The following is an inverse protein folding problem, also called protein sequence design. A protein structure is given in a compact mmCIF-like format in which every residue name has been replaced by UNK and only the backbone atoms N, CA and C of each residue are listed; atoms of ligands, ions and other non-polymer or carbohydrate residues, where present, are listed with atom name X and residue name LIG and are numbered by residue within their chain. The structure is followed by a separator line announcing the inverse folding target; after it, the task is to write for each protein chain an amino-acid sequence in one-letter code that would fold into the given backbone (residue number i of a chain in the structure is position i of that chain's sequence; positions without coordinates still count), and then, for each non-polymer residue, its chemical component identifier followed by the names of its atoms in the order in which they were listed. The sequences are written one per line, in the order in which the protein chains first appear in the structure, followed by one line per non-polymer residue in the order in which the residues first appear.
data_IF_091049978776
#
_entry.id   IF_091049978776
#
_cell.length_a   1.000
_cell.length_b   1.000
_cell.length_c   1.000
_cell.angle_alpha   90.00
_cell.angle_beta   90.00
_cell.angle_gamma   90.00
#
_symmetry.space_group_name_H-M   'P 1'
#
loop_
_entity.id
_entity.type
_entity.pdbx_description
1 polymer ?
#
# COMPACT_ATOMS: atom_id res chain seq x y z
N UNK A 1 18.47 -4.54 0.49
CA UNK A 1 17.63 -5.29 1.32
C UNK A 1 16.41 -4.58 1.69
N UNK A 2 15.57 -4.68 1.73
CA UNK A 2 13.89 -3.91 2.07
C UNK A 2 13.87 -4.01 3.68
N UNK A 3 13.63 -2.90 3.98
CA UNK A 3 13.53 -2.98 5.98
C UNK A 3 12.40 -1.98 5.67
N UNK A 4 11.40 -2.62 6.71
CA UNK A 4 9.72 -2.36 7.08
C UNK A 4 9.69 -2.00 8.53
N UNK A 5 9.31 -0.42 9.06
CA UNK A 5 9.30 -0.34 10.20
C UNK A 5 8.13 0.08 10.50
N UNK A 6 7.42 -0.19 11.62
CA UNK A 6 6.12 -0.33 11.76
C UNK A 6 5.93 0.36 13.53
N UNK A 7 5.19 1.50 13.55
CA UNK A 7 4.76 2.34 14.14
C UNK A 7 3.15 2.79 14.89
N UNK A 8 3.32 3.59 15.46
CA UNK A 8 1.68 4.09 16.04
C UNK A 8 1.37 5.48 15.06
N UNK A 9 0.13 5.01 14.11
CA UNK A 9 -0.38 5.37 13.27
C UNK A 9 0.72 5.55 11.80
N UNK A 10 1.69 5.49 11.81
CA UNK A 10 2.98 4.99 10.75
C UNK A 10 3.28 3.68 10.26
N UNK A 11 3.83 3.67 9.50
CA UNK A 11 5.19 3.00 9.09
C UNK A 11 5.50 3.60 7.96
N UNK A 12 7.18 3.28 7.84
CA UNK A 12 8.11 3.14 6.52
C UNK A 12 8.75 2.30 6.32
N UNK A 13 9.13 2.34 4.91
CA UNK A 13 9.91 1.49 4.23
C UNK A 13 10.99 1.85 3.81
N UNK A 14 11.79 1.34 3.58
CA UNK A 14 13.25 2.11 3.50
C UNK A 14 14.06 1.16 2.08
N UNK A 15 14.38 1.24 1.39
CA UNK A 15 15.05 0.08 0.94
C UNK A 15 16.22 0.77 -0.76
N UNK A 16 17.50 0.41 -0.75
CA UNK A 16 18.71 0.57 -1.47
C UNK A 16 17.80 0.41 -2.82
N UNK A 17 18.06 1.38 -3.79
CA UNK A 17 18.21 1.70 -5.25
C UNK A 17 18.62 1.58 -6.57
N UNK A 18 20.03 1.85 -5.80
CA UNK A 18 21.18 0.91 -6.73
C UNK A 18 22.33 0.39 -6.29
N UNK A 19 22.94 -0.45 -6.83
CA UNK A 19 23.76 -1.63 -6.45
C UNK A 19 25.05 -1.00 -5.30
N UNK A 20 25.21 -0.18 -5.14
CA UNK A 20 26.52 0.69 -4.59
C UNK A 20 25.77 1.17 -2.87
N UNK A 21 24.34 1.04 -2.53
CA UNK A 21 23.75 1.33 -1.55
C UNK A 21 24.35 3.19 -1.02
N UNK A 22 24.01 3.42 -2.35
CA UNK A 22 24.41 5.18 -2.00
C UNK A 22 23.20 5.80 -2.14
N UNK A 23 22.14 5.40 -2.73
CA UNK A 23 21.10 5.98 -2.72
C UNK A 23 19.88 4.87 -2.22
N UNK A 24 18.83 5.46 -1.40
CA UNK A 24 17.81 5.27 -0.99
C UNK A 24 16.49 5.64 -1.50
N UNK A 25 15.70 4.87 -1.09
CA UNK A 25 14.08 5.16 -1.33
C UNK A 25 13.57 4.82 0.17
N UNK A 26 13.02 5.77 0.20
CA UNK A 26 11.61 5.99 1.66
C UNK A 26 10.50 6.13 0.99
N UNK A 27 9.59 5.67 2.13
CA UNK A 27 8.39 5.59 1.50
C UNK A 27 7.42 5.12 2.92
N UNK A 28 6.78 6.29 3.40
CA UNK A 28 6.48 6.72 4.54
C UNK A 28 4.87 6.70 4.36
N UNK A 29 3.85 5.47 5.09
CA UNK A 29 2.78 5.59 5.29
C UNK A 29 1.67 6.34 6.30
N UNK A 30 1.73 7.54 6.68
CA UNK A 30 1.02 8.08 7.92
C UNK A 30 -0.16 8.23 8.07
N UNK A 31 -0.51 8.12 9.00
CA UNK A 31 -2.60 8.63 9.50
C UNK A 31 -2.27 10.02 9.65
N UNK A 32 -3.06 10.91 8.80
CA UNK A 32 -2.89 11.96 9.03
C UNK A 32 -4.97 12.49 9.23
N UNK A 33 -4.77 13.30 9.51
CA UNK A 33 -6.35 14.14 9.62
C UNK A 33 -6.41 15.25 8.79
N UNK A 34 -6.91 15.12 8.09
CA UNK A 34 -7.41 16.42 6.86
C UNK A 34 -8.87 16.85 7.42
N UNK A 35 -8.94 18.26 7.29
CA UNK A 35 -10.78 18.83 7.54
C UNK A 35 -10.67 18.39 5.64
N UNK A 36 -12.04 18.76 5.43
CA UNK A 36 -13.26 19.10 3.78
C UNK A 36 -12.28 19.26 3.39
N UNK A 37 -12.36 20.75 3.23
CA UNK A 37 -11.54 21.48 2.57
C UNK A 37 -10.05 21.44 2.11
N UNK A 38 -9.52 20.93 3.04
CA UNK A 38 -7.87 19.90 2.94
C UNK A 38 -7.75 18.82 1.82
N UNK A 39 -9.21 18.08 2.17
CA UNK A 39 -9.12 16.73 0.88
C UNK A 39 -9.37 17.16 -0.58
N UNK A 40 -10.20 17.96 -0.90
CA UNK A 40 -10.34 18.58 -2.13
C UNK A 40 -9.40 19.60 -2.85
N UNK A 41 -8.49 20.22 -1.68
CA UNK A 41 -7.27 20.87 -2.15
C UNK A 41 -6.13 20.17 -2.76
N UNK A 42 -6.00 19.66 -3.78
CA UNK A 42 -4.40 18.90 -4.30
C UNK A 42 -3.89 20.35 -4.36
N UNK A 43 -3.28 21.28 -3.87
CA UNK A 43 -2.54 21.61 -4.32
C UNK A 43 -1.63 22.01 -2.96
N UNK A 44 -2.23 21.12 -1.56
CA UNK A 44 -1.85 21.08 -0.53
C UNK A 44 -0.98 20.48 -0.64
N UNK A 45 -0.58 19.30 -1.26
CA UNK A 45 0.26 18.85 -0.80
C UNK A 45 1.43 18.84 -1.72
N UNK A 46 1.74 19.34 -2.30
CA UNK A 46 2.56 20.35 -2.98
C UNK A 46 3.08 21.68 -2.01
N UNK A 47 2.62 22.29 -0.79
CA UNK A 47 2.71 23.16 -0.54
C UNK A 47 3.96 22.93 0.55
N UNK A 48 4.73 23.80 0.90
CA UNK A 48 5.92 23.80 1.48
C UNK A 48 5.69 23.89 3.06
N UNK A 49 4.18 24.48 3.40
CA UNK A 49 4.47 24.57 5.00
C UNK A 49 3.22 23.23 5.08
N UNK A 50 2.85 22.43 4.21
CA UNK A 50 2.29 21.49 4.58
C UNK A 50 3.24 20.27 4.62
N UNK A 51 4.27 20.53 3.62
CA UNK A 51 4.90 19.70 3.97
C UNK A 51 5.88 19.56 5.16
N UNK A 52 6.45 20.46 5.19
CA UNK A 52 6.77 20.65 7.15
C UNK A 52 6.20 20.45 7.80
N UNK A 53 4.95 20.66 7.79
CA UNK A 53 4.50 20.20 8.77
C UNK A 53 4.45 18.65 9.26
N UNK A 54 4.34 18.03 7.89
CA UNK A 54 4.19 16.34 8.05
C UNK A 54 5.29 15.83 8.37
N UNK A 55 6.75 16.81 8.07
CA UNK A 55 7.87 16.26 8.39
C UNK A 55 8.04 16.57 10.09
N UNK A 56 7.94 17.45 10.17
CA UNK A 56 7.08 18.11 12.28
C UNK A 56 6.83 16.49 12.68
N UNK A 57 6.06 16.31 12.07
CA UNK A 57 4.97 15.25 12.97
C UNK A 57 5.95 13.88 12.67
N UNK A 58 7.21 13.73 11.61
CA UNK A 58 7.34 12.71 11.52
C UNK A 58 8.89 13.02 12.59
N UNK A 59 8.95 13.83 12.81
CA UNK A 59 10.75 14.29 14.15
C UNK A 59 10.65 12.90 15.44
N UNK A 60 9.33 12.71 15.80
CA UNK A 60 9.51 11.49 17.17
C UNK A 60 8.99 10.37 16.55
N UNK A 61 8.99 10.41 15.24
CA UNK A 61 8.48 8.80 14.73
C UNK A 61 9.57 8.20 13.99
N UNK A 62 10.34 9.02 13.56
CA UNK A 62 11.83 8.23 12.71
C UNK A 62 13.23 8.90 13.23
N UNK A 63 14.29 8.00 13.20
CA UNK A 63 15.95 8.91 13.54
C UNK A 63 15.85 10.01 13.03
N UNK A 64 16.54 10.98 13.73
CA UNK A 64 16.95 12.49 13.18
C UNK A 64 17.90 12.47 12.13
N UNK A 65 18.89 10.95 11.97
CA UNK A 65 19.42 10.89 10.98
C UNK A 65 18.75 10.33 9.71
N UNK A 66 18.23 9.61 9.62
CA UNK A 66 17.06 9.32 8.43
C UNK A 66 16.49 10.72 7.93
N UNK A 67 15.75 11.29 8.96
CA UNK A 67 15.01 12.57 8.25
C UNK A 67 15.68 13.90 8.15
N UNK A 68 17.00 14.08 8.34
CA UNK A 68 18.13 15.32 7.75
C UNK A 68 18.34 14.39 6.63
N UNK A 69 18.63 13.34 6.08
CA UNK A 69 18.67 12.57 4.97
C UNK A 69 17.32 13.25 4.05
N UNK A 70 16.49 12.81 4.26
CA UNK A 70 15.11 12.91 3.43
C UNK A 70 15.15 14.80 2.78
N UNK A 71 15.78 13.92 1.14
CA UNK A 71 15.57 15.39 0.55
C UNK A 71 14.37 15.19 -0.85
N UNK A 72 14.01 16.41 -0.90
CA UNK A 72 12.47 16.10 -1.91
C UNK A 72 11.54 15.68 -1.36
N UNK A 73 11.16 15.70 -0.56
CA UNK A 73 10.14 14.88 0.31
C UNK A 73 8.34 15.18 -0.52
N UNK A 74 7.84 14.26 -1.21
CA UNK A 74 6.92 14.26 -1.70
C UNK A 74 5.36 13.78 -0.61
N UNK A 75 4.72 14.53 -1.05
CA UNK A 75 3.43 14.15 0.03
C UNK A 75 2.18 13.60 -0.85
N UNK A 76 1.25 12.64 -0.72
CA UNK A 76 0.40 12.00 -1.73
C UNK A 76 -0.61 11.99 -0.90
N UNK A 77 -2.33 12.23 -0.82
CA UNK A 77 -3.39 11.63 -0.63
C UNK A 77 -3.24 9.88 -0.71
N UNK A 78 -3.69 9.10 0.15
CA UNK A 78 -3.86 7.94 -0.30
C UNK A 78 -5.23 8.04 -0.80
N UNK A 79 -6.10 7.55 -1.82
CA UNK A 79 -7.43 7.53 -1.65
C UNK A 79 -7.87 5.55 -1.92
N UNK A 80 -8.75 5.28 -1.24
CA UNK A 80 -8.62 3.89 -1.16
C UNK A 80 -10.41 3.81 -1.71
N UNK A 81 -10.39 2.79 -2.61
CA UNK A 81 -12.17 2.47 -2.80
C UNK A 81 -12.67 1.15 -1.90
N UNK A 82 -14.07 1.92 -1.37
CA UNK A 82 -14.68 1.15 -1.20
C UNK A 82 -15.67 0.07 -1.54
N UNK A 83 -15.97 0.14 -3.03
CA UNK A 83 -16.30 -1.21 -4.20
C UNK A 83 -15.54 -0.81 -5.11
N UNK A 84 -16.01 -1.57 -6.26
CA UNK A 84 -15.36 -1.55 -7.66
C UNK A 84 -17.33 -0.78 -8.48
N UNK A 85 -16.95 -0.41 -9.63
CA UNK A 85 -17.87 0.03 -10.67
C UNK A 85 -17.84 -1.57 -11.47
N UNK A 86 -19.01 -1.73 -11.57
CA UNK A 86 -19.93 -2.46 -12.81
C UNK A 86 -19.62 -1.84 -14.13
N UNK A 87 -19.48 -3.05 -15.12
CA UNK A 87 -18.82 -2.55 -16.40
C UNK A 87 -19.98 -2.02 -17.28
N UNK A 88 -19.69 -0.65 -17.67
CA UNK A 88 -20.62 -0.66 -18.67
C UNK A 88 -20.24 -1.03 -20.17
N UNK A 89 -21.36 -1.16 -20.77
CA UNK A 89 -21.28 -1.72 -22.56
C UNK A 89 -19.75 -1.41 -22.74
N UNK A 90 -18.89 -1.71 -23.48
CA UNK A 90 -17.38 -1.47 -24.06
C UNK A 90 -16.41 -0.39 -22.81
N UNK A 91 -16.58 -0.19 -22.12
CA UNK A 91 -15.92 0.32 -20.93
C UNK A 91 -15.19 -0.78 -20.26
N UNK A 92 -14.06 -0.97 -19.74
CA UNK A 92 -13.10 -1.89 -19.18
C UNK A 92 -12.19 -1.03 -18.05
N UNK A 93 -12.44 -1.36 -16.52
CA UNK A 93 -11.25 -0.73 -15.77
C UNK A 93 -10.65 -1.42 -15.08
N UNK A 94 -8.85 -1.35 -15.24
CA UNK A 94 -8.16 -2.16 -14.49
C UNK A 94 -7.24 -1.18 -13.98
N UNK A 95 -6.49 -1.89 -12.99
CA UNK A 95 -5.83 -1.32 -12.30
C UNK A 95 -6.73 -0.33 -10.55
N UNK A 96 -5.68 0.61 -10.61
CA UNK A 96 -6.54 1.57 -9.18
C UNK A 96 -8.03 2.10 -10.06
N UNK A 97 -8.40 2.40 -11.17
CA UNK A 97 -9.53 2.68 -11.79
C UNK A 97 -10.58 2.06 -10.98
N UNK A 98 -10.23 0.16 -11.89
CA UNK A 98 -11.16 -0.46 -11.42
C UNK A 98 -11.47 -0.96 -9.27
N UNK A 99 -9.96 -1.05 -9.09
CA UNK A 99 -10.30 -1.05 -7.71
C UNK A 99 -8.45 -0.04 -6.69
N UNK A 100 -8.82 0.51 -6.36
CA UNK A 100 -7.35 1.32 -5.52
C UNK A 100 -7.17 0.43 -4.14
N UNK A 101 -6.24 0.04 -3.65
CA UNK A 101 -6.01 -0.43 -2.29
C UNK A 101 -5.28 0.08 -1.41
N UNK A 102 -5.26 -0.05 -0.17
CA UNK A 102 -4.02 0.64 1.23
C UNK A 102 -3.22 0.11 0.65
N UNK A 103 -1.62 1.09 0.35
CA UNK A 103 -0.70 0.66 -0.17
C UNK A 103 0.58 -0.47 0.71
N UNK A 104 -0.27 -1.14 2.14
CA UNK A 104 0.50 -1.70 2.69
C UNK A 104 0.83 -3.11 2.56
N UNK A 105 0.16 -3.84 1.41
CA UNK A 105 0.79 -4.63 0.71
C UNK A 105 1.40 -4.92 -0.24
N UNK A 106 1.84 -3.37 -1.15
CA UNK A 106 2.33 -2.88 -1.97
C UNK A 106 1.48 -4.07 -3.58
N UNK A 107 0.77 -3.90 -3.87
CA UNK A 107 0.17 -5.03 -5.07
C UNK A 107 -0.69 -3.82 -6.04
N UNK A 108 -0.79 -2.65 -5.63
CA UNK A 108 -1.20 -1.44 -7.11
C UNK A 108 -1.10 -1.88 -8.58
N UNK A 109 0.95 -1.94 -8.39
CA UNK A 109 0.97 -1.99 -9.67
C UNK A 109 1.33 -3.29 -10.37
N UNK A 110 1.46 -4.49 -9.16
CA UNK A 110 1.21 -5.70 -10.05
C UNK A 110 -0.22 -6.46 -10.32
N UNK A 111 -1.21 -6.08 -9.33
CA UNK A 111 -2.57 -5.85 -9.89
C UNK A 111 -3.32 -5.06 -11.03
N UNK A 112 -2.56 -3.80 -11.30
CA UNK A 112 -2.95 -3.36 -12.73
C UNK A 112 -2.27 -3.86 -13.98
N UNK A 113 -1.04 -4.48 -13.88
CA UNK A 113 -0.09 -5.10 -15.01
C UNK A 113 -1.02 -6.70 -15.08
N UNK A 114 -1.10 -7.42 -14.09
CA UNK A 114 -2.02 -8.81 -14.33
C UNK A 114 -3.63 -8.39 -14.62
N UNK A 115 -4.46 -7.58 -14.35
CA UNK A 115 -5.47 -7.07 -14.84
C UNK A 115 -5.48 -6.62 -16.15
N UNK A 116 -4.23 -6.08 -16.73
CA UNK A 116 -4.33 -5.63 -17.65
C UNK A 116 -4.05 -7.22 -18.55
N UNK A 117 -3.72 -7.86 -18.57
CA UNK A 117 -3.42 -9.15 -19.06
C UNK A 117 -4.96 -10.22 -18.92
N UNK A 118 -5.41 -10.24 -17.64
CA UNK A 118 -6.51 -11.03 -17.73
C UNK A 118 -7.23 -10.66 -18.35
N UNK A 119 -7.40 -8.84 -18.69
CA UNK A 119 -8.82 -8.60 -19.64
C UNK A 119 -8.35 -8.88 -20.72
N UNK A 120 -7.19 -8.66 -21.39
CA UNK A 120 -6.66 -9.85 -23.24
C UNK A 120 -7.24 -10.60 -23.78
N UNK A 121 -6.66 -11.57 -22.22
CA UNK A 121 -6.82 -12.58 -22.39
C UNK A 121 -8.63 -13.22 -22.40
N UNK A 122 -9.14 -12.12 -21.99
CA UNK A 122 -10.59 -12.51 -21.74
C UNK A 122 -11.36 -12.17 -22.99
N UNK A 123 -10.46 -11.12 -24.08
CA UNK A 123 -11.03 -10.23 -24.81
C UNK A 123 -10.57 -11.64 -26.33
N UNK A 124 -9.90 -11.89 -25.56
CA UNK A 124 -9.28 -12.76 -27.12
C UNK A 124 -9.76 -14.21 -27.45
N UNK A 125 -9.89 -14.48 -26.17
CA UNK A 125 -11.08 -15.93 -25.68
C UNK A 125 -12.43 -15.42 -25.46
N UNK A 126 -13.29 -14.44 -25.61
CA UNK A 126 -14.30 -14.13 -25.77
C UNK A 126 -14.88 -14.57 -24.41
N UNK A 127 -14.18 -14.80 -23.20
CA UNK A 127 -14.66 -14.95 -21.60
C UNK A 127 -15.47 -13.79 -21.19
N UNK A 128 -16.44 -14.20 -20.98
CA UNK A 128 -17.45 -13.03 -19.85
C UNK A 128 -17.05 -13.04 -18.29
N UNK A 129 -16.53 -13.87 -17.85
CA UNK A 129 -15.77 -14.04 -16.23
C UNK A 129 -14.97 -13.21 -16.13
N UNK A 130 -14.77 -11.99 -16.87
CA UNK A 130 -13.53 -10.95 -16.17
C UNK A 130 -13.59 -9.82 -14.51
N UNK A 131 -14.84 -9.73 -15.02
CA UNK A 131 -15.41 -9.09 -13.95
C UNK A 131 -15.34 -9.88 -12.45
N UNK A 132 -15.95 -10.67 -12.28
CA UNK A 132 -16.27 -12.28 -11.49
C UNK A 132 -15.30 -12.90 -10.67
N UNK A 133 -14.18 -12.72 -11.92
CA UNK A 133 -12.64 -13.65 -11.28
C UNK A 133 -11.56 -12.51 -10.98
N UNK A 134 -11.92 -11.52 -11.44
CA UNK A 134 -11.14 -9.64 -10.84
C UNK A 134 -11.66 -9.26 -9.08
N UNK A 135 -13.00 -9.31 -9.25
CA UNK A 135 -13.47 -8.88 -7.99
C UNK A 135 -13.30 -10.09 -6.96
N UNK A 136 -13.42 -11.11 -6.98
CA UNK A 136 -13.32 -12.42 -6.08
C UNK A 136 -11.53 -11.99 -5.45
N UNK A 137 -10.96 -11.37 -6.63
CA UNK A 137 -9.24 -11.63 -6.26
C UNK A 137 -8.72 -10.20 -5.98
N UNK A 138 -9.47 -9.17 -5.89
CA UNK A 138 -9.66 -7.81 -5.25
C UNK A 138 -9.92 -7.54 -3.94
N UNK A 139 -11.15 -8.38 -3.44
CA UNK A 139 -11.46 -8.66 -2.41
C UNK A 139 -10.33 -9.02 -1.12
N UNK A 140 -10.03 -10.31 -1.74
CA UNK A 140 -8.93 -11.20 -1.17
C UNK A 140 -7.66 -10.19 -0.80
N UNK A 141 -7.41 -9.58 -1.95
CA UNK A 141 -5.79 -8.53 -1.52
C UNK A 141 -6.52 -7.59 -0.59
N UNK A 142 -7.39 -6.63 -0.42
CA UNK A 142 -7.78 -5.41 -0.15
C UNK A 142 -7.84 -6.30 1.40
N UNK A 143 -8.83 -7.19 1.85
CA UNK A 143 -8.76 -7.26 3.02
C UNK A 143 -7.40 -7.70 3.65
N UNK A 144 -6.17 -8.33 3.00
CA UNK A 144 -4.82 -8.41 3.28
C UNK A 144 -4.14 -6.66 3.62
N UNK A 145 -4.43 -6.23 2.60
CA UNK A 145 -4.26 -4.93 2.48
C UNK A 145 -4.73 -3.90 3.92
N UNK A 146 -5.82 -4.68 4.12
CA UNK A 146 -6.28 -3.27 5.68
C UNK A 146 -5.82 -4.33 6.44
N UNK A 147 -5.76 -5.49 6.89
CA UNK A 147 -4.92 -6.40 8.37
C UNK A 147 -3.47 -5.87 7.94
N UNK A 148 -2.38 -6.13 7.03
CA UNK A 148 -1.40 -5.41 6.89
C UNK A 148 -1.17 -3.91 7.48
N UNK A 149 -2.20 -2.92 7.03
CA UNK A 149 -2.22 -1.69 7.58
C UNK A 149 -2.65 -1.37 8.85
N UNK A 150 -3.59 -2.16 9.68
CA UNK A 150 -3.89 -2.18 10.87
C UNK A 150 -2.54 -2.64 11.82
N UNK A 151 -2.21 -3.94 11.38
CA UNK A 151 -0.51 -4.21 11.90
C UNK A 151 -0.16 -3.34 12.09
N UNK A 152 0.57 -2.63 10.97
CA UNK A 152 1.31 -1.45 11.03
C UNK A 152 1.25 -0.36 11.78
N UNK A 153 -0.19 -0.05 12.11
CA UNK A 153 -0.23 0.74 12.84
C UNK A 153 -0.66 0.83 14.41
N UNK A 154 -0.95 -0.24 14.93
CA UNK A 154 -1.15 -0.59 16.00
C UNK A 154 -0.38 0.01 17.15
N UNK A 155 -0.93 0.75 18.05
CA UNK A 155 -0.30 2.02 19.59
C UNK A 155 -0.36 1.25 20.84
N UNK A 156 -1.44 0.11 20.43
CA UNK A 156 -1.40 -0.43 22.01
C UNK A 156 -1.10 -1.51 22.09
N UNK A 157 0.55 -1.53 23.34
CA UNK A 157 1.21 -1.98 23.80
C UNK A 157 1.25 -3.52 24.21
N UNK A 158 0.31 -4.19 24.26
CA UNK A 158 -0.27 -5.50 24.35
C UNK A 158 -0.48 -6.23 23.02
N UNK A 159 -1.40 -5.45 21.90
CA UNK A 159 -1.64 -5.74 20.62
C UNK A 159 0.12 -5.46 19.86
N UNK A 160 0.75 -4.97 20.23
CA UNK A 160 2.16 -4.90 19.29
C UNK A 160 2.82 -6.22 20.36
N UNK A 161 2.64 -6.17 21.06
CA UNK A 161 3.59 -7.39 21.83
C UNK A 161 2.94 -8.83 20.54
N UNK A 162 1.68 -8.99 20.95
CA UNK A 162 0.96 -9.98 19.95
C UNK A 162 1.31 -10.25 18.64
N UNK A 163 1.40 -8.60 17.80
CA UNK A 163 1.62 -8.65 16.30
C UNK A 163 3.05 -9.19 16.31
N UNK A 164 4.07 -8.42 17.21
CA UNK A 164 5.17 -9.06 16.90
C UNK A 164 5.82 -10.05 17.01
N UNK A 165 5.14 -11.06 18.37
CA UNK A 165 5.08 -12.48 18.14
C UNK A 165 4.90 -13.20 17.16
N UNK A 166 3.37 -12.71 17.30
CA UNK A 166 2.71 -13.73 15.69
C UNK A 166 3.69 -13.68 14.18
N UNK A 167 3.87 -12.60 13.93
CA UNK A 167 4.98 -11.69 12.70
C UNK A 167 6.49 -13.22 12.96
N UNK A 168 6.77 -12.71 14.46
CA UNK A 168 8.11 -13.97 14.78
C UNK A 168 8.31 -15.18 13.92
N UNK A 169 6.88 -15.88 14.44
CA UNK A 169 6.57 -17.18 14.28
C UNK A 169 6.04 -17.45 12.92
N UNK A 170 5.20 -16.03 12.24
CA UNK A 170 4.65 -16.92 10.79
C UNK A 170 5.44 -16.60 9.79
N UNK A 171 6.39 -15.79 10.18
CA UNK A 171 7.72 -14.97 8.84
C UNK A 171 8.65 -16.49 8.77
N UNK A 172 8.54 -17.21 9.82
CA UNK A 172 9.45 -18.59 9.86
C UNK A 172 8.96 -19.43 9.25
N UNK A 173 7.60 -19.52 8.85
CA UNK A 173 6.53 -20.65 8.31
C UNK A 173 6.14 -20.17 6.75
N UNK A 174 7.33 -21.34 6.15
CA UNK A 174 7.05 -21.26 4.94
C UNK A 174 5.83 -21.56 4.15
N UNK A 175 4.88 -22.37 4.74
CA UNK A 175 3.81 -22.78 4.32
C UNK A 175 3.21 -21.66 4.54
N UNK A 176 2.82 -21.23 5.50
CA UNK A 176 1.96 -19.65 5.73
C UNK A 176 2.50 -18.74 5.02
N UNK A 177 3.59 -18.83 4.66
CA UNK A 177 4.02 -17.47 3.46
C UNK A 177 3.46 -17.59 2.02
N UNK A 178 3.72 -19.12 1.63
CA UNK A 178 3.47 -19.37 0.53
C UNK A 178 1.68 -19.90 0.14
N UNK A 179 1.05 -19.86 1.40
CA UNK A 179 -0.40 -19.71 1.27
C UNK A 179 -0.59 -18.18 1.35
N UNK A 180 -0.03 -17.30 2.25
CA UNK A 180 -0.18 -15.60 2.37
C UNK A 180 -0.26 -15.17 1.40
N UNK A 181 1.19 -14.83 0.55
CA UNK A 181 1.46 -14.36 -0.76
C UNK A 181 1.38 -15.10 -2.04
N UNK A 182 1.67 -16.53 -1.98
CA UNK A 182 1.15 -17.29 -2.84
C UNK A 182 -0.03 -17.27 -3.38
N UNK A 183 -1.05 -17.36 -3.04
CA UNK A 183 -2.50 -16.98 -3.70
C UNK A 183 -2.56 -16.11 -4.19
N UNK A 184 -1.65 -15.12 -3.96
CA UNK A 184 -2.03 -14.10 -5.22
C UNK A 184 -1.66 -14.02 -6.17
N UNK A 185 -0.95 -14.99 -6.58
CA UNK A 185 -0.21 -15.18 -8.00
C UNK A 185 -0.26 -16.43 -8.74
N UNK A 186 -1.32 -17.33 -7.80
CA UNK A 186 -1.69 -18.72 -7.90
C UNK A 186 -2.96 -18.46 -9.00
N UNK A 187 -3.71 -18.76 -10.05
CA UNK A 187 -4.79 -18.71 -10.69
C UNK A 187 -5.69 -20.51 -10.04
#
# INVERSE_FOLDING_TARGET
NISLFMGNNFHYVIYSVNNDNEAFNFIGVLKYKLTANELDNYGLFKDKGFIQSVKDKLQNKISTNILDNLNNIKCFPIFVSKGYLEPTDNIFLIGDAFFAFPPSFAQGASQSIEGGSELFDSIINKKNNFYDDRASKVKMINNRSKLNQFAFHVSNPLIVFFRNLSLKILTKNKKFLENYLGKIYKN
#
